data_IF_046811532274
#
_entry.id   IF_046811532274
#
_cell.length_a   1.000
_cell.length_b   1.000
_cell.length_c   1.000
_cell.angle_alpha   90.00
_cell.angle_beta   90.00
_cell.angle_gamma   90.00
#
_symmetry.space_group_name_H-M   'P 1'
#
loop_
_entity.id
_entity.type
_entity.pdbx_description
1 polymer ?
#
# COMPACT_ATOMS: atom_id res chain seq x y z
N UNK A 1 5.51 26.56 -5.36
CA UNK A 1 4.09 27.14 -5.19
C UNK A 1 3.45 27.47 -6.46
N UNK A 2 3.31 26.88 -7.53
CA UNK A 2 2.54 27.21 -8.96
C UNK A 2 1.27 27.16 -8.92
N UNK A 3 0.85 28.45 -8.85
CA UNK A 3 -0.80 28.32 -9.14
C UNK A 3 -1.23 29.15 -10.78
N UNK A 4 -1.37 26.97 -11.19
CA UNK A 4 -2.49 27.87 -12.74
C UNK A 4 -3.94 28.51 -12.12
N UNK A 5 -4.06 29.55 -13.26
CA UNK A 5 -5.24 30.02 -13.32
C UNK A 5 -6.56 29.46 -14.24
N UNK A 6 -7.56 28.43 -13.43
CA UNK A 6 -8.34 28.13 -14.72
C UNK A 6 -9.86 28.90 -14.13
N UNK A 7 -9.95 29.85 -15.10
CA UNK A 7 -11.20 30.85 -15.14
C UNK A 7 -11.06 32.06 -13.76
N UNK A 8 -12.09 31.70 -13.09
CA UNK A 8 -12.04 32.63 -11.42
C UNK A 8 -11.34 31.48 -10.21
N UNK A 9 -11.31 30.58 -10.83
CA UNK A 9 -10.99 29.59 -9.51
C UNK A 9 -9.55 29.64 -9.38
N UNK A 10 -9.10 29.50 -8.05
CA UNK A 10 -7.74 29.30 -7.93
C UNK A 10 -7.71 28.05 -6.58
N UNK A 11 -7.32 27.18 -7.68
CA UNK A 11 -6.91 26.12 -7.74
C UNK A 11 -5.30 25.66 -7.21
N UNK A 12 -5.43 25.06 -5.88
CA UNK A 12 -3.51 24.27 -5.55
C UNK A 12 -3.04 23.61 -6.38
N UNK A 13 -1.93 23.45 -7.39
CA UNK A 13 -0.94 22.09 -7.98
C UNK A 13 -0.33 21.75 -7.01
N UNK A 14 -0.35 20.79 -6.53
CA UNK A 14 1.14 19.90 -5.79
C UNK A 14 1.32 19.06 -6.68
N UNK A 15 2.37 19.03 -7.26
CA UNK A 15 3.21 18.02 -7.81
C UNK A 15 3.56 16.55 -6.98
N UNK A 16 2.94 15.42 -7.69
CA UNK A 16 2.86 14.36 -6.66
C UNK A 16 4.23 13.44 -7.68
N UNK A 17 5.19 13.20 -6.58
CA UNK A 17 6.02 12.83 -7.28
C UNK A 17 5.69 10.78 -7.57
N UNK A 18 5.86 10.40 -8.53
CA UNK A 18 4.97 9.17 -8.71
C UNK A 18 6.35 8.49 -9.01
N UNK A 19 6.26 8.12 -7.35
CA UNK A 19 7.25 6.90 -7.25
C UNK A 19 6.88 5.78 -8.16
N UNK A 20 8.54 5.26 -8.93
CA UNK A 20 8.24 4.35 -10.09
C UNK A 20 8.05 2.93 -9.15
N UNK A 21 7.15 2.63 -8.83
CA UNK A 21 7.05 0.96 -8.39
C UNK A 21 6.95 -0.45 -9.43
N UNK A 22 7.94 -1.00 -9.36
CA UNK A 22 8.41 -2.24 -9.97
C UNK A 22 7.53 -3.01 -9.75
N UNK A 23 6.17 -3.53 -11.70
CA UNK A 23 5.43 -4.63 -11.02
C UNK A 23 6.02 -6.60 -10.61
N UNK A 24 7.09 -6.33 -11.04
CA UNK A 24 7.77 -7.61 -11.33
C UNK A 24 8.27 -7.80 -9.83
N UNK A 25 9.25 -7.18 -9.32
CA UNK A 25 9.74 -7.43 -7.41
C UNK A 25 9.16 -6.82 -6.66
N UNK A 26 7.90 -5.82 -7.02
CA UNK A 26 7.62 -5.11 -5.73
C UNK A 26 8.05 -3.87 -4.87
N UNK A 27 9.77 -3.61 -5.46
CA UNK A 27 10.39 -2.85 -5.18
C UNK A 27 10.10 -1.37 -5.85
N UNK A 28 10.58 -0.37 -5.12
CA UNK A 28 11.01 1.19 -5.77
C UNK A 28 11.98 1.76 -6.38
N UNK A 29 11.93 2.79 -7.18
CA UNK A 29 13.02 3.12 -7.99
C UNK A 29 13.05 2.11 -9.25
N UNK A 30 12.71 1.53 -9.50
CA UNK A 30 12.73 1.28 -10.97
C UNK A 30 11.67 0.37 -11.99
N UNK A 31 11.52 0.41 -12.79
CA UNK A 31 10.79 -0.34 -13.81
C UNK A 31 10.74 -1.68 -13.78
N UNK A 32 10.04 -2.37 -14.58
CA UNK A 32 9.78 -3.88 -14.65
C UNK A 32 10.72 -3.75 -16.07
N UNK A 33 11.13 -2.88 -17.17
CA UNK A 33 12.01 -3.66 -18.15
C UNK A 33 13.63 -3.34 -17.48
N UNK A 34 13.72 -2.72 -15.79
CA UNK A 34 15.17 -2.52 -15.78
C UNK A 34 15.34 -3.44 -14.09
N UNK A 35 14.30 -4.23 -14.14
CA UNK A 35 14.19 -5.30 -13.06
C UNK A 35 15.27 -5.93 -12.88
N UNK A 36 16.20 -6.25 -11.87
CA UNK A 36 16.99 -7.11 -11.62
C UNK A 36 16.84 -8.49 -10.42
N UNK A 37 15.40 -8.23 -9.83
CA UNK A 37 15.16 -8.92 -8.25
C UNK A 37 14.05 -10.26 -9.36
N UNK A 38 13.76 -10.88 -8.52
CA UNK A 38 12.63 -12.31 -8.83
C UNK A 38 11.45 -11.99 -8.82
N UNK A 39 10.63 -12.74 -9.78
CA UNK A 39 9.85 -12.35 -10.40
C UNK A 39 8.43 -12.98 -9.38
N UNK A 40 7.79 -12.10 -9.45
CA UNK A 40 6.46 -12.24 -8.33
C UNK A 40 5.52 -11.15 -8.51
N UNK A 41 4.95 -11.15 -10.24
CA UNK A 41 4.16 -11.19 -11.41
C UNK A 41 2.55 -11.90 -10.77
N UNK A 42 2.95 -13.01 -10.60
CA UNK A 42 2.52 -14.01 -10.67
C UNK A 42 1.68 -14.49 -9.14
N UNK A 43 2.16 -13.76 -8.13
CA UNK A 43 2.00 -13.35 -6.41
C UNK A 43 0.51 -12.34 -6.63
N UNK A 44 0.15 -12.60 -5.56
CA UNK A 44 -1.05 -11.56 -5.30
C UNK A 44 -0.34 -10.52 -4.46
N UNK A 45 -0.65 -8.90 -4.82
CA UNK A 45 0.46 -7.73 -4.65
C UNK A 45 -0.09 -7.39 -3.16
N UNK A 46 -1.19 -7.84 -2.46
CA UNK A 46 -1.08 -7.47 -1.67
C UNK A 46 -1.25 -8.96 -0.21
N UNK A 47 -1.18 -10.19 -0.29
CA UNK A 47 -0.65 -10.84 0.57
C UNK A 47 0.64 -12.27 0.07
N UNK A 48 1.46 -11.99 -0.81
CA UNK A 48 2.06 -12.45 -1.62
C UNK A 48 1.95 -14.11 -2.21
N UNK A 49 0.85 -14.35 -2.07
CA UNK A 49 -0.02 -15.88 -2.20
C UNK A 49 -0.08 -15.82 -3.76
N UNK A 50 0.17 -16.96 -4.30
CA UNK A 50 -0.69 -16.94 -5.97
C UNK A 50 -2.04 -17.57 -5.35
N UNK A 51 -2.62 -17.54 -7.15
CA UNK A 51 -4.05 -18.06 -7.19
C UNK A 51 -5.11 -17.52 -6.81
N UNK A 52 -4.87 -16.06 -6.62
CA UNK A 52 -5.40 -14.70 -6.91
C UNK A 52 -4.95 -13.28 -7.06
N UNK A 53 -6.22 -12.46 -7.45
CA UNK A 53 -5.51 -11.03 -7.48
C UNK A 53 -6.20 -10.25 -6.77
N UNK A 54 -5.32 -8.93 -6.09
CA UNK A 54 -5.43 -7.88 -4.94
C UNK A 54 -6.58 -7.74 -4.96
N UNK A 55 -7.53 -7.67 -6.27
CA UNK A 55 -9.05 -7.30 -5.95
C UNK A 55 -10.05 -8.66 -4.87
N UNK A 56 -9.37 -9.92 -5.67
CA UNK A 56 -9.82 -10.90 -4.68
C UNK A 56 -9.44 -11.70 -3.18
N UNK A 57 -8.54 -10.38 -3.16
CA UNK A 57 -7.80 -11.35 -1.87
C UNK A 57 -8.11 -11.14 -0.10
N UNK A 58 -8.43 -12.05 0.34
CA UNK A 58 -9.36 -12.09 1.42
C UNK A 58 -8.15 -12.18 2.44
N UNK A 59 -6.83 -12.39 2.25
CA UNK A 59 -5.99 -12.02 3.26
C UNK A 59 -5.95 -11.01 3.64
N UNK A 60 -4.58 -10.83 4.70
CA UNK A 60 -4.21 -9.84 5.17
C UNK A 60 -3.05 -8.93 3.86
N UNK A 61 -2.75 -7.99 3.99
CA UNK A 61 -1.33 -7.37 3.70
C UNK A 61 -0.20 -8.20 4.05
N UNK A 62 0.52 -8.10 2.91
CA UNK A 62 1.98 -9.27 3.63
C UNK A 62 2.80 -8.60 3.12
N UNK A 63 3.98 -7.99 3.65
CA UNK A 63 5.19 -7.70 2.94
C UNK A 63 6.57 -8.50 2.64
N UNK A 64 6.72 -9.02 1.88
CA UNK A 64 8.04 -10.11 1.58
C UNK A 64 9.82 -9.44 1.60
N UNK A 65 9.60 -7.80 1.88
CA UNK A 65 11.01 -7.42 2.06
C UNK A 65 11.40 -7.88 3.66
N UNK A 66 10.38 -7.01 4.11
CA UNK A 66 10.30 -7.38 5.44
C UNK A 66 9.66 -8.32 6.54
N UNK A 67 9.04 -9.20 5.95
CA UNK A 67 8.46 -10.15 6.57
C UNK A 67 6.85 -10.20 7.51
N UNK A 68 6.42 -9.02 7.62
CA UNK A 68 5.48 -8.58 8.39
C UNK A 68 4.07 -8.21 7.44
N UNK A 69 3.26 -8.28 8.38
CA UNK A 69 2.13 -8.16 7.93
C UNK A 69 1.21 -6.77 7.81
N UNK A 70 0.33 -6.22 7.67
CA UNK A 70 0.04 -4.94 8.09
C UNK A 70 0.24 -3.39 6.67
N UNK A 71 1.19 -4.44 5.61
CA UNK A 71 1.27 -3.41 4.96
C UNK A 71 1.72 -4.19 3.34
N UNK A 72 1.62 -3.95 2.07
CA UNK A 72 2.38 -4.24 0.96
C UNK A 72 3.60 -3.75 0.48
N UNK A 73 4.38 -4.82 -0.25
CA UNK A 73 5.71 -4.70 -0.57
C UNK A 73 5.65 -4.20 -1.32
N UNK A 74 6.43 -2.86 -1.28
CA UNK A 74 6.87 -1.75 -2.00
C UNK A 74 5.86 -0.24 -1.73
N UNK A 75 5.29 -0.70 -0.30
CA UNK A 75 4.94 0.32 0.46
C UNK A 75 5.77 1.27 1.45
N UNK A 76 5.39 2.18 1.23
CA UNK A 76 6.98 3.57 2.67
C UNK A 76 6.15 3.00 3.70
N UNK A 77 5.16 2.75 4.49
CA UNK A 77 5.20 2.00 5.39
C UNK A 77 5.92 0.72 5.67
N UNK A 78 6.83 -0.04 4.86
CA UNK A 78 7.38 -0.63 5.33
C UNK A 78 8.67 0.02 5.58
N UNK A 79 9.50 -1.00 7.22
CA UNK A 79 10.15 -0.34 7.74
C UNK A 79 11.95 -0.64 6.87
N UNK A 80 11.99 -1.66 6.31
CA UNK A 80 13.12 -1.95 5.23
C UNK A 80 12.80 -0.93 4.05
N UNK A 81 11.98 -1.06 3.47
CA UNK A 81 11.86 -0.02 2.13
C UNK A 81 12.01 1.62 2.08
N UNK A 82 11.78 1.83 3.34
CA UNK A 82 11.59 3.50 3.66
C UNK A 82 12.69 4.39 3.54
N UNK A 83 14.01 3.17 3.20
CA UNK A 83 15.13 4.29 2.87
C UNK A 83 15.12 4.96 1.43
N UNK A 84 14.50 5.92 1.14
CA UNK A 84 14.95 7.10 -0.11
C UNK A 84 15.46 8.24 1.11
N UNK A 85 16.05 8.32 0.53
CA UNK A 85 17.47 9.54 0.94
C UNK A 85 16.89 10.72 0.87
N UNK A 86 16.43 11.90 1.93
CA UNK A 86 16.07 12.91 2.19
C UNK A 86 15.42 13.94 1.74
N UNK A 87 14.04 14.14 1.42
CA UNK A 87 13.06 14.91 0.99
C UNK A 87 11.76 14.77 1.15
N UNK A 88 11.12 15.25 2.60
CA UNK A 88 10.24 15.59 3.09
C UNK A 88 8.85 15.08 2.64
N UNK A 89 8.25 14.14 2.62
CA UNK A 89 6.85 13.67 3.42
C UNK A 89 6.41 12.92 5.03
N UNK A 90 6.69 14.25 5.50
CA UNK A 90 5.61 14.33 6.89
C UNK A 90 4.41 14.02 6.54
N UNK A 91 2.87 13.36 6.51
CA UNK A 91 2.14 13.27 7.00
C UNK A 91 1.38 12.53 7.77
N UNK A 92 1.90 12.95 9.24
CA UNK A 92 1.45 12.09 10.03
C UNK A 92 -0.54 12.34 9.95
N UNK A 93 -1.09 11.10 9.67
CA UNK A 93 -1.91 11.34 10.37
C UNK A 93 -2.67 10.43 11.31
N UNK A 94 -2.18 9.78 12.34
CA UNK A 94 -2.58 8.72 13.27
C UNK A 94 -4.09 9.68 13.45
N UNK A 95 -4.63 8.32 12.96
CA UNK A 95 -6.19 8.17 13.61
C UNK A 95 -6.17 6.51 13.44
N UNK A 96 -5.47 6.07 14.80
CA UNK A 96 -6.28 5.07 15.59
C UNK A 96 -7.76 4.99 15.46
N UNK A 97 -8.55 4.34 15.20
CA UNK A 97 -9.82 3.41 15.80
C UNK A 97 -9.70 1.95 16.06
N UNK A 98 -9.18 1.93 17.34
CA UNK A 98 -9.92 0.05 17.87
C UNK A 98 -11.18 0.03 18.21
N UNK A 99 -11.46 -1.13 17.60
CA UNK A 99 -12.49 -1.62 18.12
C UNK A 99 -14.28 -1.79 17.51
N UNK A 100 -15.04 -2.87 17.45
CA UNK A 100 -14.50 -3.94 17.36
C UNK A 100 -15.89 -4.75 16.86
N UNK A 101 -15.66 -5.93 16.26
CA UNK A 101 -16.72 -6.89 16.05
C UNK A 101 -16.92 -7.29 16.89
N UNK A 102 -18.70 -7.16 17.19
CA UNK A 102 -19.33 -7.83 17.90
C UNK A 102 -20.81 -8.88 17.19
N UNK A 103 -19.68 -9.93 16.88
CA UNK A 103 -21.15 -11.03 16.34
C UNK A 103 -21.44 -11.67 17.19
N UNK A 104 -23.27 -11.43 17.33
CA UNK A 104 -23.96 -11.83 17.98
C UNK A 104 -24.12 -13.47 17.31
N UNK A 105 -23.79 -14.61 17.92
CA UNK A 105 -24.48 -15.72 17.44
C UNK A 105 -25.20 -15.95 18.78
N UNK A 106 -26.59 -15.89 18.58
CA UNK A 106 -27.87 -16.19 19.99
C UNK A 106 -28.42 -17.79 18.88
N UNK A 107 -27.46 -18.64 19.75
CA UNK A 107 -28.44 -19.90 19.92
C UNK A 107 -30.04 -19.89 20.24
N UNK A 108 -30.84 -20.30 19.60
CA UNK A 108 -31.94 -20.99 20.38
C UNK A 108 -31.83 -21.89 21.17
N UNK A 109 -32.46 -21.87 22.66
CA UNK A 109 -32.77 -22.98 23.53
C UNK A 109 -34.13 -21.56 24.77
N UNK A 110 -34.62 -22.95 25.19
CA UNK A 110 -35.81 -22.72 25.86
C UNK A 110 -37.04 -21.77 25.84
N UNK A 111 -38.46 -22.37 26.03
CA UNK A 111 -39.07 -23.51 26.83
C UNK A 111 -40.30 -22.78 26.84
#
# INVERSE_FOLDING_TARGET
MSKIKIGWMKCGIYEREKELKCFRCWELGHIKANCKGSDRSTLCAKCAKPGHMANACQNESYCVHCQEVGHQSGSRRCPKSGKMKDGASSSQNERGNSGGSQNQDDPSQCG
#
